data_IF_002393148527
#
_entry.id   IF_002393148527
#
_cell.length_a   1.000
_cell.length_b   1.000
_cell.length_c   1.000
_cell.angle_alpha   90.00
_cell.angle_beta   90.00
_cell.angle_gamma   90.00
#
_symmetry.space_group_name_H-M   'P 1'
#
loop_
_entity.id
_entity.type
_entity.pdbx_description
1 polymer ?
#
# COMPACT_ATOMS: atom_id res chain seq x y z
N UNK A 1 8.25 -13.94 -1.22
CA UNK A 1 7.10 -12.92 -0.64
C UNK A 1 8.18 -11.47 -0.59
N UNK A 2 7.50 -10.56 -0.39
CA UNK A 2 8.51 -9.20 -0.65
C UNK A 2 8.17 -8.65 1.21
N UNK A 3 8.80 -8.43 2.29
CA UNK A 3 8.50 -8.72 3.62
C UNK A 3 9.10 -6.93 3.37
N UNK A 4 8.23 -5.81 3.50
CA UNK A 4 8.46 -4.14 3.83
C UNK A 4 9.64 -4.40 5.06
N UNK A 5 11.06 -3.88 4.96
CA UNK A 5 11.75 -3.40 5.99
C UNK A 5 11.61 -1.98 7.26
N UNK A 6 10.76 -0.91 6.27
CA UNK A 6 10.40 -0.20 7.05
C UNK A 6 9.18 0.19 7.60
N UNK A 7 9.13 0.81 8.58
CA UNK A 7 8.16 1.25 9.28
C UNK A 7 7.04 2.05 8.70
N UNK A 8 5.66 1.95 9.37
CA UNK A 8 4.80 2.69 8.90
C UNK A 8 3.69 2.71 10.09
N UNK A 9 2.46 3.76 9.79
CA UNK A 9 1.26 3.68 10.77
C UNK A 9 0.49 2.29 11.59
N UNK A 10 0.42 1.31 10.48
CA UNK A 10 0.25 0.08 10.83
C UNK A 10 1.08 -0.61 12.09
N UNK A 11 1.98 -0.83 12.07
CA UNK A 11 3.08 -1.10 13.14
C UNK A 11 2.75 -0.34 14.95
N UNK A 12 2.09 1.07 14.32
CA UNK A 12 1.24 1.94 15.87
C UNK A 12 0.01 1.25 15.85
N UNK A 13 -0.67 1.35 14.84
CA UNK A 13 -2.53 1.03 15.35
C UNK A 13 -2.41 -0.41 14.71
N UNK A 14 -1.94 -1.39 14.61
CA UNK A 14 -2.10 -2.54 14.71
C UNK A 14 -2.72 -2.98 15.72
N UNK A 15 -1.89 -2.92 16.87
CA UNK A 15 -1.47 -3.27 17.99
C UNK A 15 -3.20 -2.85 18.60
N UNK A 16 -3.07 -1.51 18.43
CA UNK A 16 -3.85 -0.70 19.25
C UNK A 16 -5.50 -0.64 19.05
N UNK A 17 -5.65 -1.46 17.86
CA UNK A 17 -7.32 -1.49 16.95
C UNK A 17 -7.42 -3.16 16.65
N UNK A 18 -6.43 -3.97 17.17
CA UNK A 18 -6.69 -5.34 17.34
C UNK A 18 -7.57 -6.26 16.43
N UNK A 19 -7.21 -5.57 14.82
CA UNK A 19 -8.11 -6.42 13.81
C UNK A 19 -7.33 -6.85 12.86
N UNK A 20 -7.75 -7.56 11.79
CA UNK A 20 -7.10 -8.02 10.34
C UNK A 20 -6.90 -6.69 9.60
N UNK A 21 -5.56 -6.13 9.77
CA UNK A 21 -5.35 -5.18 8.43
C UNK A 21 -4.23 -5.46 8.02
N UNK A 22 -4.27 -4.47 6.42
CA UNK A 22 -3.30 -4.67 5.29
C UNK A 22 -3.18 -3.05 4.95
N UNK A 23 -1.61 -3.40 4.33
CA UNK A 23 -1.16 -1.89 3.43
C UNK A 23 -1.18 -2.28 2.01
N UNK A 24 -1.87 -1.64 1.37
CA UNK A 24 -2.04 -1.73 -0.04
C UNK A 24 -1.86 -0.20 -0.78
N UNK A 25 -1.18 -0.23 -1.87
CA UNK A 25 -0.98 0.67 -3.02
C UNK A 25 -0.20 -0.06 -4.14
N UNK A 26 -0.39 1.21 -5.12
CA UNK A 26 0.39 0.99 -5.94
C UNK A 26 2.02 1.37 -6.19
N UNK A 27 3.08 0.80 -6.89
CA UNK A 27 4.45 1.26 -6.55
C UNK A 27 5.18 0.91 -6.50
N UNK A 28 6.63 0.56 -6.61
CA UNK A 28 7.78 0.16 -5.77
C UNK A 28 8.51 0.92 -4.55
N UNK A 29 8.26 0.77 -3.25
CA UNK A 29 8.87 1.58 -2.25
C UNK A 29 10.29 1.13 -2.32
N UNK A 30 11.31 0.36 -3.32
CA UNK A 30 12.39 0.95 -3.47
C UNK A 30 13.02 1.99 -3.93
N UNK A 31 12.04 2.99 -4.65
CA UNK A 31 12.22 4.56 -5.02
C UNK A 31 11.93 5.19 -3.34
N UNK A 32 11.30 4.70 -2.53
CA UNK A 32 10.99 5.49 -1.47
C UNK A 32 12.16 6.39 -1.23
N UNK A 33 12.38 7.80 -1.42
CA UNK A 33 12.99 8.67 -0.93
C UNK A 33 14.19 8.74 -1.82
N UNK A 34 14.10 8.22 -3.21
CA UNK A 34 14.99 8.82 -4.30
C UNK A 34 14.62 9.77 -4.81
N UNK A 35 15.40 10.90 -5.73
CA UNK A 35 15.53 11.40 -6.39
C UNK A 35 14.90 11.38 -7.54
N UNK A 36 14.62 10.09 -7.97
CA UNK A 36 13.80 9.76 -9.35
C UNK A 36 12.34 9.18 -8.85
N UNK A 37 11.77 9.30 -7.77
CA UNK A 37 10.22 8.72 -7.04
C UNK A 37 9.52 9.00 -8.29
N UNK A 38 9.32 7.56 -9.02
CA UNK A 38 7.59 7.97 -9.43
C UNK A 38 7.07 6.53 -9.69
N UNK A 39 5.57 7.00 -9.96
CA UNK A 39 4.72 6.09 -10.35
C UNK A 39 4.24 5.75 -11.66
N UNK A 40 4.21 4.71 -12.35
CA UNK A 40 3.89 4.40 -13.30
C UNK A 40 2.14 4.29 -13.24
N UNK A 41 1.24 5.14 -14.64
CA UNK A 41 0.40 5.60 -14.64
C UNK A 41 -0.83 4.63 -14.52
N UNK A 42 -0.51 3.36 -15.46
CA UNK A 42 -1.69 2.20 -15.68
C UNK A 42 -1.14 1.55 -14.30
N UNK A 43 -0.44 1.45 -13.51
CA UNK A 43 -0.01 0.75 -12.08
C UNK A 43 -1.31 1.68 -11.07
N UNK A 44 -1.28 2.68 -11.33
CA UNK A 44 -2.43 4.34 -10.64
C UNK A 44 -3.53 4.10 -10.59
N UNK A 45 -3.94 3.41 -12.07
CA UNK A 45 -5.29 2.95 -12.41
C UNK A 45 -5.58 1.99 -12.08
N UNK A 46 -4.99 1.07 -12.02
CA UNK A 46 -5.04 -0.81 -11.91
C UNK A 46 -5.43 -0.62 -9.81
N UNK A 47 -4.76 0.09 -9.69
CA UNK A 47 -4.83 0.32 -7.77
C UNK A 47 -6.09 0.59 -7.28
N UNK A 48 -6.58 2.03 -8.13
CA UNK A 48 -7.94 2.21 -8.06
C UNK A 48 -9.12 1.40 -8.15
N UNK A 49 -8.83 0.87 -9.57
CA UNK A 49 -9.90 -0.36 -9.76
C UNK A 49 -9.69 -1.61 -8.68
N UNK A 50 -8.29 -1.75 -8.28
CA UNK A 50 -8.86 -2.89 -7.20
C UNK A 50 -9.78 -2.46 -6.05
N UNK A 51 -9.05 -1.67 -5.53
CA UNK A 51 -9.71 -0.78 -4.23
C UNK A 51 -11.02 -0.67 -4.37
N UNK A 52 -11.48 0.10 -5.41
CA UNK A 52 -12.69 0.15 -5.63
C UNK A 52 -13.17 -1.25 -5.94
N UNK A 53 -12.78 -2.04 -6.23
CA UNK A 53 -13.83 -3.35 -6.75
C UNK A 53 -13.92 -4.41 -5.41
N UNK A 54 -12.90 -3.88 -4.38
CA UNK A 54 -12.79 -4.91 -3.36
C UNK A 54 -13.70 -4.10 -2.11
N UNK A 55 -13.63 -3.02 -2.10
CA UNK A 55 -14.61 -2.28 -1.35
C UNK A 55 -16.20 -2.23 -1.58
N UNK A 56 -16.56 -2.44 -3.27
CA UNK A 56 -17.78 -2.84 -3.52
C UNK A 56 -18.12 -3.97 -3.70
N UNK A 57 -17.39 -4.65 -2.48
CA UNK A 57 -17.75 -6.42 -2.44
C UNK A 57 -17.90 -6.72 -1.08
N UNK A 58 -17.56 -5.33 -0.36
CA UNK A 58 -18.41 -5.54 1.36
C UNK A 58 -19.49 -5.18 1.54
#
# INVERSE_FOLDING_TARGET
>A
MKVKSGTSDMNVVGPAWNWPIVAYGPGDSSLDHTPNEHLDLAEYHQAIAILSRVLALL
#
